data_IF_017840407463
#
_entry.id   IF_017840407463
#
_cell.length_a   1.000
_cell.length_b   1.000
_cell.length_c   1.000
_cell.angle_alpha   90.00
_cell.angle_beta   90.00
_cell.angle_gamma   90.00
#
_symmetry.space_group_name_H-M   'P 1'
#
loop_
_entity.id
_entity.type
_entity.pdbx_description
1 polymer ?
#
# COMPACT_ATOMS: atom_id res chain seq x y z
N UNK A 1 31.55 -14.93 4.93
CA UNK A 1 30.13 -14.90 4.80
C UNK A 1 29.69 -14.87 3.22
N UNK A 2 28.85 -15.93 2.66
CA UNK A 2 28.58 -16.60 1.42
C UNK A 2 27.20 -15.69 0.58
N UNK A 3 28.18 -15.02 -0.78
CA UNK A 3 26.86 -14.41 -1.38
C UNK A 3 25.77 -15.20 -1.73
N UNK A 4 24.94 -13.97 -1.91
CA UNK A 4 23.41 -14.88 -2.22
C UNK A 4 22.63 -13.52 -2.96
N UNK A 5 21.41 -13.78 -3.74
CA UNK A 5 20.65 -12.93 -3.84
C UNK A 5 19.27 -12.80 -2.73
N UNK A 6 18.82 -11.63 -2.33
CA UNK A 6 18.05 -11.31 -1.65
C UNK A 6 16.85 -10.42 -2.31
N UNK A 7 15.58 -10.75 -2.17
CA UNK A 7 14.06 -10.39 -3.30
C UNK A 7 13.58 -9.54 -2.03
N UNK A 8 12.84 -8.22 -2.46
CA UNK A 8 11.77 -8.03 -1.67
C UNK A 8 10.53 -7.20 -2.82
N UNK A 9 9.45 -7.05 -2.55
CA UNK A 9 8.33 -6.58 -3.24
C UNK A 9 7.99 -5.56 -2.62
N UNK A 10 6.74 -4.92 -3.21
CA UNK A 10 5.92 -3.52 -2.74
C UNK A 10 4.79 -3.70 -3.94
N UNK A 11 3.69 -2.65 -3.47
CA UNK A 11 2.80 -2.86 -3.99
C UNK A 11 2.41 -0.94 -4.04
N UNK A 12 1.72 -1.01 -5.26
CA UNK A 12 1.30 0.93 -4.91
C UNK A 12 0.06 0.95 -4.44
N UNK A 13 -0.24 2.26 -4.67
CA UNK A 13 -1.82 2.72 -4.23
C UNK A 13 -2.83 2.21 -4.67
N UNK A 14 -3.32 1.76 -5.53
CA UNK A 14 -3.77 1.28 -6.29
C UNK A 14 -4.14 -0.35 -6.48
N UNK A 15 -3.24 -0.87 -5.41
CA UNK A 15 -3.63 -2.03 -5.61
C UNK A 15 -4.74 -2.82 -4.81
N UNK A 16 -5.21 -3.96 -4.88
CA UNK A 16 -6.02 -3.78 -3.97
C UNK A 16 -6.22 -3.90 -2.54
N UNK A 17 -4.65 -4.74 -2.19
CA UNK A 17 -4.17 -4.26 -0.45
C UNK A 17 -4.27 -3.21 -0.16
N UNK A 18 -3.87 -2.28 -0.74
CA UNK A 18 -3.57 -0.89 -0.42
C UNK A 18 -4.63 0.03 -0.34
N UNK A 19 -5.68 -0.48 -1.53
CA UNK A 19 -6.95 0.37 -1.10
C UNK A 19 -7.62 -0.08 -0.06
N UNK A 20 -7.72 -1.15 0.42
CA UNK A 20 -8.10 -1.69 1.34
C UNK A 20 -7.65 -1.33 2.91
N UNK A 21 -6.59 -0.98 3.20
CA UNK A 21 -5.98 -0.59 4.12
C UNK A 21 -6.11 1.20 4.44
N UNK A 22 -6.01 1.64 2.63
CA UNK A 22 -6.23 3.36 3.07
C UNK A 22 -7.60 3.61 3.17
N UNK A 23 -8.62 2.68 2.67
CA UNK A 23 -10.09 3.02 3.17
C UNK A 23 -10.08 2.43 4.45
N UNK A 24 -9.48 1.36 5.24
CA UNK A 24 -9.83 1.15 6.75
C UNK A 24 -9.23 2.50 7.41
N UNK A 25 -7.87 2.63 7.22
CA UNK A 25 -7.01 3.92 8.14
C UNK A 25 -7.90 5.56 7.34
N UNK A 26 -8.83 5.19 6.80
CA UNK A 26 -9.56 6.61 6.36
C UNK A 26 -10.97 6.52 7.36
N UNK A 27 -11.34 5.37 7.89
CA UNK A 27 -12.50 5.11 8.21
C UNK A 27 -11.85 5.27 9.85
N UNK A 28 -10.99 4.94 10.35
CA UNK A 28 -10.39 5.60 11.52
C UNK A 28 -10.12 6.87 11.99
N UNK A 29 -9.38 7.39 10.66
CA UNK A 29 -9.46 8.86 10.69
C UNK A 29 -10.64 10.10 11.05
N UNK A 30 -11.81 9.60 10.45
CA UNK A 30 -12.97 9.82 10.52
C UNK A 30 -13.71 10.22 11.97
N UNK A 31 -13.32 9.19 12.30
CA UNK A 31 -13.70 8.10 13.53
C UNK A 31 -13.06 9.40 14.66
N UNK A 32 -12.04 9.15 14.85
CA UNK A 32 -10.97 9.48 15.66
C UNK A 32 -11.48 11.18 15.55
N UNK A 33 -11.35 11.68 14.53
CA UNK A 33 -11.51 13.22 14.51
C UNK A 33 -12.64 13.59 15.14
N UNK A 34 -13.67 13.01 15.12
CA UNK A 34 -15.08 13.48 16.21
C UNK A 34 -14.98 12.88 17.47
N UNK A 35 -14.67 11.79 17.64
CA UNK A 35 -14.17 11.27 18.69
C UNK A 35 -12.99 10.36 19.33
N UNK A 36 -12.25 10.79 19.83
CA UNK A 36 -10.39 10.68 20.10
C UNK A 36 -10.64 8.81 20.85
N UNK A 37 -11.84 8.59 21.54
CA UNK A 37 -11.83 7.77 22.60
C UNK A 37 -12.57 6.25 22.06
N UNK A 38 -12.73 6.38 20.62
CA UNK A 38 -13.19 5.58 19.79
C UNK A 38 -12.16 4.09 19.59
N UNK A 39 -13.16 2.84 19.95
CA UNK A 39 -12.23 1.59 19.60
C UNK A 39 -12.45 1.17 17.69
N UNK A 40 -11.68 1.16 17.26
CA UNK A 40 -12.14 0.82 15.76
C UNK A 40 -11.08 -0.29 15.07
N UNK A 41 -11.87 -1.20 15.22
CA UNK A 41 -10.78 -2.54 14.84
C UNK A 41 -12.14 -2.62 13.10
N UNK A 42 -11.44 -1.74 12.17
CA UNK A 42 -11.99 -1.33 10.88
C UNK A 42 -11.03 -2.43 9.82
N UNK A 43 -11.60 -3.33 9.17
CA UNK A 43 -11.55 -4.00 8.13
C UNK A 43 -11.67 -3.73 6.94
N UNK A 44 -11.42 -3.93 5.76
CA UNK A 44 -11.83 -3.67 4.59
C UNK A 44 -11.26 -4.83 3.45
N UNK A 45 -12.36 -5.24 2.88
CA UNK A 45 -12.22 -6.30 1.50
C UNK A 45 -12.52 -5.34 -0.03
N UNK A 46 -11.52 -5.47 -0.65
CA UNK A 46 -11.64 -5.09 -2.08
C UNK A 46 -11.59 -6.08 -3.38
N UNK A 47 -12.50 -6.24 -3.80
CA UNK A 47 -12.66 -7.34 -5.27
C UNK A 47 -13.43 -6.58 -6.13
N UNK A 48 -12.82 -6.55 -7.00
CA UNK A 48 -13.19 -6.19 -8.94
C UNK A 48 -14.22 -4.89 -8.08
N UNK A 49 -15.39 -4.52 -8.63
CA UNK A 49 -16.41 -3.49 -7.94
C UNK A 49 -17.29 -3.48 -6.93
N UNK A 50 -16.64 -4.33 -6.00
CA UNK A 50 -17.07 -4.23 -4.55
C UNK A 50 -16.02 -4.16 -3.61
N UNK A 51 -16.77 -3.13 -2.54
CA UNK A 51 -15.71 -3.17 -1.19
C UNK A 51 -16.64 -3.35 -0.28
N UNK A 52 -16.13 -4.14 1.00
CA UNK A 52 -16.59 -5.15 1.99
C UNK A 52 -16.41 -4.08 3.20
N UNK A 53 -16.74 -3.52 3.93
CA UNK A 53 -16.46 -2.50 5.18
C UNK A 53 -16.91 -3.65 6.14
N UNK A 54 -16.02 -4.63 7.29
CA UNK A 54 -16.20 -5.21 8.38
C UNK A 54 -15.45 -4.90 9.35
N UNK A 55 -16.11 -5.48 10.43
CA UNK A 55 -15.64 -5.25 11.68
C UNK A 55 -16.17 -4.61 13.19
N UNK A 56 -15.72 -4.32 14.13
CA UNK A 56 -16.17 -3.99 15.44
C UNK A 56 -15.99 -2.49 15.37
N UNK A 57 -16.71 -1.60 15.69
CA UNK A 57 -16.62 -0.05 16.24
C UNK A 57 -17.53 -0.20 17.47
N UNK A 58 -16.73 0.56 18.54
CA UNK A 58 -17.03 1.33 19.70
C UNK A 58 -16.58 2.77 19.46
N UNK A 59 -17.77 3.80 19.36
CA UNK A 59 -17.86 5.17 19.12
C UNK A 59 -18.94 6.19 19.06
N UNK A 60 -19.08 7.15 19.65
CA UNK A 60 -19.68 8.11 19.62
C UNK A 60 -20.07 8.73 18.59
N UNK A 61 -19.05 9.05 17.68
CA UNK A 61 -18.86 9.54 16.30
C UNK A 61 -20.12 9.39 15.40
N UNK A 62 -20.48 9.86 14.27
CA UNK A 62 -21.24 9.57 12.95
C UNK A 62 -20.30 9.60 12.04
N UNK A 63 -20.00 8.72 11.01
CA UNK A 63 -19.37 8.69 10.25
C UNK A 63 -20.49 8.13 9.39
N UNK A 64 -20.26 8.35 7.30
CA UNK A 64 -21.13 8.14 6.54
C UNK A 64 -19.80 7.55 5.87
N UNK A 65 -19.92 6.19 6.08
CA UNK A 65 -18.61 4.89 5.91
C UNK A 65 -18.40 4.87 4.48
N UNK A 66 -19.75 5.00 3.70
CA UNK A 66 -19.38 4.66 1.98
C UNK A 66 -18.95 5.91 1.65
N UNK A 67 -19.30 6.99 2.20
CA UNK A 67 -19.00 8.76 1.50
C UNK A 67 -17.20 8.31 1.89
N UNK A 68 -16.85 8.03 2.94
CA UNK A 68 -15.75 7.87 3.30
C UNK A 68 -14.61 7.14 2.39
N UNK A 69 -15.30 5.60 2.24
CA UNK A 69 -14.73 4.72 0.87
C UNK A 69 -14.35 5.20 -0.10
N UNK A 70 -15.52 5.55 -0.96
CA UNK A 70 -15.57 6.40 -2.40
C UNK A 70 -15.00 7.46 -2.18
N UNK A 71 -14.53 8.77 -1.39
CA UNK A 71 -13.60 9.63 -1.14
C UNK A 71 -11.79 8.82 -1.22
N UNK A 72 -11.53 7.99 -0.80
CA UNK A 72 -10.51 6.98 -0.70
C UNK A 72 -10.48 6.75 -2.13
N UNK A 73 -11.41 6.00 -2.63
CA UNK A 73 -11.33 5.46 -3.60
C UNK A 73 -10.73 6.49 -5.20
N UNK A 74 -11.86 7.73 -5.03
CA UNK A 74 -11.38 9.07 -5.67
C UNK A 74 -10.47 9.46 -5.58
N UNK A 75 -9.66 9.53 -4.64
CA UNK A 75 -8.27 10.13 -4.14
C UNK A 75 -7.05 9.12 -4.94
N UNK A 76 -6.72 8.14 -4.93
CA UNK A 76 -6.45 7.02 -5.48
C UNK A 76 -6.23 7.17 -6.96
N UNK A 77 -7.11 7.78 -7.88
CA UNK A 77 -7.44 8.29 -9.03
C UNK A 77 -8.59 6.80 -9.93
N UNK A 78 -9.39 5.99 -9.17
CA UNK A 78 -10.13 5.17 -9.73
C UNK A 78 -11.52 5.67 -9.80
N UNK A 79 -11.14 6.58 -10.72
CA UNK A 79 -12.36 7.67 -11.31
C UNK A 79 -12.93 7.39 -12.62
N UNK A 80 -12.50 6.65 -13.43
CA UNK A 80 -13.01 5.75 -14.92
C UNK A 80 -13.63 4.62 -14.73
N UNK A 81 -14.83 4.32 -14.71
CA UNK A 81 -15.63 2.94 -14.95
C UNK A 81 -14.92 2.06 -15.99
N UNK A 82 -14.45 2.20 -16.77
CA UNK A 82 -13.64 1.67 -17.87
C UNK A 82 -12.35 0.69 -16.96
N UNK A 83 -12.21 0.87 -16.12
CA UNK A 83 -10.66 0.51 -15.48
C UNK A 83 -11.65 -0.97 -14.81
N UNK A 84 -13.23 -0.67 -14.69
CA UNK A 84 -13.85 -1.92 -13.82
C UNK A 84 -13.91 -1.85 -12.33
N UNK A 85 -13.36 -1.03 -11.96
CA UNK A 85 -13.12 -0.43 -10.54
C UNK A 85 -13.36 1.33 -10.01
N UNK A 86 -14.39 1.72 -9.96
CA UNK A 86 -14.16 3.13 -9.74
C UNK A 86 -15.40 3.48 -8.91
N UNK A 87 -14.82 5.00 -8.30
CA UNK A 87 -15.43 5.51 -7.19
C UNK A 87 -17.53 5.98 -7.10
N UNK A 88 -17.72 5.29 -8.49
CA UNK A 88 -18.90 6.21 -8.57
C UNK A 88 -19.85 5.09 -8.85
N UNK A 89 -19.46 3.59 -9.15
CA UNK A 89 -19.99 2.27 -9.53
C UNK A 89 -19.66 1.09 -9.00
N UNK A 90 -18.98 1.49 -8.07
CA UNK A 90 -18.73 -0.04 -7.25
C UNK A 90 -20.19 0.32 -6.06
N UNK A 91 -19.87 -1.07 -5.07
CA UNK A 91 -20.50 -1.61 -4.70
C UNK A 91 -20.14 -1.41 -3.35
N UNK A 92 -20.21 -0.51 -2.32
CA UNK A 92 -20.27 -0.66 -0.80
C UNK A 92 -20.97 -0.96 0.46
N UNK A 93 -20.78 -2.94 1.06
CA UNK A 93 -21.28 -3.15 1.95
C UNK A 93 -20.55 -2.92 3.16
N UNK A 94 -21.57 -2.48 4.11
CA UNK A 94 -21.14 -1.81 5.38
C UNK A 94 -21.70 -2.81 6.48
N UNK A 95 -20.98 -3.19 7.13
CA UNK A 95 -21.14 -4.49 7.55
C UNK A 95 -20.67 -4.78 9.41
N UNK A 96 -20.33 -3.56 9.74
CA UNK A 96 -19.70 -3.11 11.19
C UNK A 96 -20.82 -3.58 12.65
N UNK A 97 -20.49 -3.97 13.28
CA UNK A 97 -20.99 -4.43 14.51
C UNK A 97 -20.32 -3.86 16.03
N UNK A 98 -20.98 -4.00 17.01
CA UNK A 98 -20.33 -3.98 18.49
C UNK A 98 -19.49 -4.43 18.47
N UNK A 99 -18.06 -3.93 19.42
CA UNK A 99 -17.29 -4.90 20.40
C UNK A 99 -18.14 -6.09 20.75
N UNK A 100 -17.57 -7.25 20.72
CA UNK A 100 -17.91 -8.44 22.19
C UNK A 100 -18.27 -8.15 23.50
N UNK A 101 -19.34 -7.75 24.40
CA UNK A 101 -18.70 -7.35 25.75
C UNK A 101 -17.98 -7.77 26.76
N UNK A 102 -17.72 -9.63 26.04
CA UNK A 102 -16.79 -10.57 26.70
C UNK A 102 -15.48 -9.74 26.51
N UNK A 103 -14.81 -9.75 25.54
CA UNK A 103 -13.81 -8.53 25.14
C UNK A 103 -13.40 -7.36 25.49
N UNK A 104 -15.14 -6.69 25.72
CA UNK A 104 -14.76 -5.27 26.23
C UNK A 104 -14.05 -5.13 27.68
N UNK A 105 -14.65 -6.25 28.58
CA UNK A 105 -14.35 -6.41 29.85
C UNK A 105 -13.04 -6.71 29.98
N UNK A 106 -11.96 -7.24 29.28
CA UNK A 106 -10.66 -7.57 29.57
C UNK A 106 -10.24 -5.99 28.90
N UNK A 107 -10.50 -5.22 27.79
CA UNK A 107 -10.44 -3.51 27.30
C UNK A 107 -10.40 -2.81 28.26
N UNK A 108 -11.65 -2.54 28.56
CA UNK A 108 -12.55 -1.40 29.41
C UNK A 108 -12.20 -1.36 30.68
N UNK A 109 -11.52 -0.15 30.83
CA UNK A 109 -10.72 0.18 32.30
C UNK A 109 -11.26 1.56 32.92
N UNK A 110 -11.25 2.44 34.65
CA UNK A 110 -11.94 3.17 34.58
C UNK A 110 -10.88 4.54 34.16
N UNK A 111 -9.66 3.94 34.29
CA UNK A 111 -8.44 5.21 33.86
C UNK A 111 -7.86 4.64 32.74
N UNK A 112 -7.44 6.06 32.28
CA UNK A 112 -7.60 5.71 30.40
C UNK A 112 -5.71 4.88 30.61
N UNK A 113 -5.06 5.17 31.27
CA UNK A 113 -3.63 4.62 31.08
C UNK A 113 -3.65 3.17 31.79
N UNK A 114 -4.77 2.84 32.55
CA UNK A 114 -4.54 0.87 32.63
C UNK A 114 -5.70 0.22 31.14
N UNK A 115 -6.05 0.95 30.06
CA UNK A 115 -6.63 0.19 29.22
C UNK A 115 -5.81 -0.71 28.79
N UNK A 116 -6.79 -1.81 28.39
CA UNK A 116 -5.89 -3.24 28.00
C UNK A 116 -6.24 -2.95 25.89
N UNK A 117 -5.09 -3.91 25.87
CA UNK A 117 -5.37 -4.27 24.65
C UNK A 117 -6.56 -5.52 23.89
N UNK A 118 -6.91 -4.85 23.08
CA UNK A 118 -8.31 -5.75 22.16
C UNK A 118 -8.06 -7.21 21.55
N UNK A 119 -6.55 -7.40 21.58
CA UNK A 119 -6.02 -8.48 21.37
C UNK A 119 -4.51 -8.87 21.11
N UNK A 120 -4.17 -10.03 21.34
CA UNK A 120 -2.65 -10.44 21.27
C UNK A 120 -1.82 -9.88 20.75
N UNK A 121 -0.44 -9.11 21.45
CA UNK A 121 0.40 -8.45 20.39
C UNK A 121 1.72 -9.29 20.40
N UNK A 122 2.55 -8.93 19.52
CA UNK A 122 3.96 -9.31 19.76
C UNK A 122 4.73 -8.16 18.39
N UNK A 123 5.95 -7.79 18.82
CA UNK A 123 6.24 -7.25 17.86
C UNK A 123 7.82 -7.24 17.97
N UNK A 124 8.66 -7.01 16.50
CA UNK A 124 9.95 -6.94 16.86
C UNK A 124 10.31 -5.34 16.06
N UNK A 125 11.81 -5.05 16.23
CA UNK A 125 12.09 -3.78 15.73
C UNK A 125 13.21 -4.45 15.31
N UNK A 126 13.46 -3.72 13.75
CA UNK A 126 14.54 -3.95 12.45
C UNK A 126 15.51 -2.73 12.12
N UNK A 127 16.64 -2.33 12.16
CA UNK A 127 16.94 -1.30 11.39
C UNK A 127 18.13 -1.47 10.77
N UNK A 128 18.97 -1.17 9.82
CA UNK A 128 19.91 -1.16 9.39
C UNK A 128 20.48 -0.21 8.49
N UNK A 129 22.07 0.44 7.96
CA UNK A 129 22.59 1.22 7.61
C UNK A 129 22.66 1.05 6.19
N UNK A 130 21.86 0.49 5.42
CA UNK A 130 21.84 0.32 3.86
C UNK A 130 20.99 1.23 3.08
N UNK A 131 20.48 2.37 3.69
CA UNK A 131 19.62 2.86 3.07
C UNK A 131 19.15 4.39 4.21
N UNK A 132 19.50 5.88 3.70
CA UNK A 132 19.27 6.86 4.65
C UNK A 132 17.71 6.88 5.51
N UNK A 133 17.22 5.78 5.04
CA UNK A 133 15.42 5.71 6.47
C UNK A 133 16.18 4.53 6.79
N UNK A 134 17.27 4.00 6.90
CA UNK A 134 17.46 2.69 7.85
C UNK A 134 17.11 1.41 8.20
N UNK A 135 16.38 1.44 6.28
CA UNK A 135 15.77 -0.17 5.93
C UNK A 135 16.13 -0.47 4.96
N UNK A 136 16.16 -2.24 5.29
CA UNK A 136 17.12 -3.16 3.84
C UNK A 136 16.80 -2.08 2.36
N UNK A 137 17.86 -2.86 1.95
CA UNK A 137 17.65 -1.70 0.64
C UNK A 137 16.57 -1.87 -0.74
N UNK A 138 16.41 -3.94 -0.31
CA UNK A 138 15.54 -4.49 -1.77
C UNK A 138 13.90 -3.68 -1.29
N UNK A 139 13.68 -3.47 0.13
CA UNK A 139 12.05 -2.96 0.32
C UNK A 139 12.59 -1.69 0.51
N UNK A 140 13.33 -0.77 0.50
CA UNK A 140 12.92 0.31 0.05
C UNK A 140 13.08 0.78 -1.19
N UNK A 141 13.97 0.11 -1.98
CA UNK A 141 13.92 0.61 -3.41
C UNK A 141 12.38 -0.08 -4.49
N UNK A 142 12.29 -1.18 -4.21
CA UNK A 142 10.87 -1.54 -4.43
C UNK A 142 9.43 -0.60 -4.20
N UNK A 143 9.60 0.23 -2.74
CA UNK A 143 8.73 1.01 -2.30
C UNK A 143 8.91 2.18 -3.13
N UNK A 144 10.16 2.36 -3.44
CA UNK A 144 10.13 3.78 -4.30
C UNK A 144 9.85 3.76 -5.82
N UNK A 145 10.14 2.52 -6.21
CA UNK A 145 9.62 2.15 -7.71
C UNK A 145 7.99 2.73 -7.64
N UNK A 146 7.34 2.09 -7.22
CA UNK A 146 5.87 1.94 -6.95
C UNK A 146 5.19 3.70 -6.48
N UNK A 147 5.91 4.23 -5.40
CA UNK A 147 6.13 5.53 -5.27
C UNK A 147 6.02 6.50 -6.68
N UNK A 148 7.07 6.55 -7.31
CA UNK A 148 7.08 7.01 -8.82
C UNK A 148 6.30 6.86 -9.89
N UNK A 149 6.04 5.44 -9.63
CA UNK A 149 4.49 5.12 -10.71
C UNK A 149 3.56 5.83 -10.37
N UNK A 150 3.20 6.02 -9.05
CA UNK A 150 2.25 7.08 -8.60
C UNK A 150 2.29 8.24 -9.47
N UNK A 151 3.53 8.84 -8.78
CA UNK A 151 4.19 10.20 -9.38
C UNK A 151 3.88 10.38 -10.79
N UNK A 152 4.44 9.42 -11.84
CA UNK A 152 4.52 9.90 -12.49
C UNK A 152 3.08 9.63 -13.69
N UNK A 153 2.08 8.78 -13.24
CA UNK A 153 0.73 8.83 -13.54
C UNK A 153 0.15 9.92 -13.11
N UNK A 154 0.04 10.51 -12.06
CA UNK A 154 -0.56 11.87 -11.34
C UNK A 154 -0.27 12.71 -11.76
N UNK A 155 1.29 13.03 -12.68
CA UNK A 155 1.81 14.29 -12.86
C UNK A 155 1.69 14.38 -14.43
N UNK A 156 0.68 13.40 -15.24
CA UNK A 156 0.26 12.94 -16.38
C UNK A 156 2.10 12.80 -17.33
N UNK A 157 3.03 12.52 -16.81
CA UNK A 157 4.23 12.43 -17.48
C UNK A 157 3.68 10.79 -18.59
N UNK A 158 2.94 10.09 -18.05
CA UNK A 158 2.80 8.40 -17.85
C UNK A 158 0.92 8.60 -17.98
N UNK A 159 0.00 9.00 -18.79
CA UNK A 159 -1.46 9.07 -18.42
C UNK A 159 -2.01 7.88 -19.48
N UNK A 160 -1.46 7.01 -19.57
CA UNK A 160 -2.07 5.39 -19.82
C UNK A 160 -1.80 4.47 -18.71
N UNK A 161 -0.83 5.20 -17.82
CA UNK A 161 -0.98 4.53 -16.36
C UNK A 161 -2.22 4.45 -15.31
N UNK A 162 -2.20 3.31 -14.98
CA UNK A 162 -3.72 2.98 -13.85
C UNK A 162 -2.87 2.69 -12.62
N UNK A 163 -3.62 2.94 -11.31
CA UNK A 163 -3.32 3.25 -9.80
C UNK A 163 -2.57 1.47 -9.18
N UNK A 164 -2.97 0.44 -10.21
CA UNK A 164 -2.55 -0.52 -9.67
C UNK A 164 -1.55 -0.82 -10.39
N UNK A 165 -0.12 -1.19 -9.12
CA UNK A 165 1.05 -1.87 -9.77
C UNK A 165 1.57 -2.68 -8.95
N UNK A 166 2.73 -3.52 -9.13
CA UNK A 166 3.72 -4.00 -8.32
C UNK A 166 5.01 -3.87 -8.69
N UNK A 167 6.11 -3.86 -7.78
CA UNK A 167 7.02 -3.88 -7.70
C UNK A 167 7.95 -4.91 -7.20
N UNK A 168 9.17 -5.48 -7.79
CA UNK A 168 9.96 -6.01 -7.18
C UNK A 168 11.41 -5.51 -7.35
N UNK A 169 12.38 -5.75 -6.31
CA UNK A 169 13.88 -5.38 -6.81
C UNK A 169 14.77 -6.58 -5.93
N UNK A 170 15.54 -7.47 -7.09
CA UNK A 170 16.27 -8.54 -6.63
C UNK A 170 17.78 -7.95 -6.60
N UNK A 171 17.99 -7.81 -5.26
CA UNK A 171 19.72 -7.41 -4.86
C UNK A 171 20.57 -8.60 -4.92
N UNK A 172 22.19 -8.49 -5.50
CA UNK A 172 22.91 -9.35 -4.52
C UNK A 172 23.67 -8.80 -3.30
N UNK A 173 24.15 -9.65 -2.62
CA UNK A 173 24.49 -9.77 -1.31
C UNK A 173 25.86 -9.93 -1.22
N UNK A 174 26.73 -9.38 -0.88
CA UNK A 174 28.19 -9.94 -0.84
C UNK A 174 29.05 -9.66 0.75
N UNK A 175 29.71 -10.41 1.03
CA UNK A 175 30.08 -10.09 2.67
C UNK A 175 29.14 -9.43 3.61
N UNK A 176 27.39 -9.88 3.57
CA UNK A 176 26.52 -9.20 4.13
C UNK A 176 26.33 -7.94 4.10
N UNK A 177 26.83 -7.51 2.68
CA UNK A 177 26.26 -6.23 2.12
C UNK A 177 25.79 -5.92 1.00
N UNK A 178 24.49 -4.94 0.54
CA UNK A 178 24.25 -5.01 -0.89
C UNK A 178 25.18 -4.37 -2.31
N UNK A 179 25.18 -5.01 -2.89
CA UNK A 179 26.57 -5.12 -3.92
C UNK A 179 26.01 -4.71 -5.43
N UNK A 180 25.37 -5.20 -5.76
CA UNK A 180 24.43 -4.98 -7.05
C UNK A 180 22.78 -4.77 -7.39
N UNK A 181 22.45 -4.25 -7.89
CA UNK A 181 20.71 -5.02 -8.66
C UNK A 181 21.01 -5.93 -9.92
N UNK A 182 20.32 -6.65 -8.84
CA UNK A 182 20.47 -8.03 -10.14
C UNK A 182 19.11 -8.06 -11.25
N UNK A 183 17.85 -7.60 -10.57
CA UNK A 183 16.16 -8.11 -10.96
C UNK A 183 15.69 -6.62 -10.86
N UNK A 184 14.85 -6.03 -11.75
CA UNK A 184 13.97 -5.24 -11.44
C UNK A 184 12.43 -5.54 -12.18
N UNK A 185 11.69 -6.29 -11.41
CA UNK A 185 10.25 -6.45 -12.21
C UNK A 185 9.19 -5.19 -11.51
N UNK A 186 8.40 -4.57 -12.51
CA UNK A 186 7.25 -3.72 -12.51
C UNK A 186 6.25 -3.78 -13.12
N UNK A 187 5.28 -4.84 -12.79
CA UNK A 187 4.13 -4.91 -13.19
C UNK A 187 2.88 -3.53 -13.04
N UNK A 188 2.43 -2.98 -14.32
CA UNK A 188 1.68 -1.78 -13.85
C UNK A 188 0.40 -2.24 -15.49
N UNK A 189 -1.15 -1.91 -14.07
CA UNK A 189 -2.46 -1.84 -15.20
C UNK A 189 -2.11 -0.19 -16.01
N UNK A 190 -2.28 -0.22 -17.27
CA UNK A 190 -2.64 0.40 -18.05
C UNK A 190 -3.66 0.72 -19.02
N UNK A 191 -3.42 1.95 -19.80
CA UNK A 191 -4.61 2.02 -20.72
C UNK A 191 -4.32 0.84 -21.83
N UNK A 192 -5.56 0.26 -22.54
CA UNK A 192 -5.47 -0.38 -24.14
C UNK A 192 -4.64 0.52 -24.92
N UNK A 193 -4.26 -0.73 -25.78
CA UNK A 193 -3.93 0.61 -27.32
C UNK A 193 -2.19 1.05 -27.42
N UNK A 194 -1.54 0.53 -26.40
CA UNK A 194 0.14 0.61 -25.94
C UNK A 194 0.75 -0.04 -27.16
N UNK A 195 1.62 -0.41 -27.11
CA UNK A 195 2.85 -1.54 -27.49
C UNK A 195 3.48 -1.39 -26.54
N UNK A 196 3.89 -2.83 -26.24
CA UNK A 196 4.04 -3.40 -25.31
C UNK A 196 5.61 -2.83 -25.42
N UNK A 197 6.39 -2.71 -26.03
CA UNK A 197 8.15 -2.37 -26.21
C UNK A 197 7.97 -0.63 -26.14
N UNK A 198 7.12 0.09 -26.72
CA UNK A 198 6.66 1.45 -25.87
C UNK A 198 6.49 1.29 -24.36
N UNK A 199 5.51 0.89 -24.17
CA UNK A 199 5.39 0.66 -22.74
C UNK A 199 6.66 0.74 -21.54
N UNK A 200 7.40 -0.17 -21.89
CA UNK A 200 8.37 -0.94 -21.06
C UNK A 200 9.54 -0.15 -21.40
N UNK A 201 9.69 0.39 -22.79
CA UNK A 201 10.43 1.93 -22.47
C UNK A 201 10.60 2.85 -21.88
N UNK A 202 8.91 3.53 -22.00
CA UNK A 202 8.58 4.25 -21.07
C UNK A 202 8.38 4.23 -19.87
N UNK A 203 8.40 2.75 -19.08
CA UNK A 203 8.42 2.31 -17.60
C UNK A 203 10.15 2.68 -17.03
N UNK A 204 11.08 2.08 -18.09
CA UNK A 204 11.98 1.97 -17.57
C UNK A 204 12.72 3.32 -17.62
N UNK A 205 12.49 3.82 -18.37
CA UNK A 205 13.31 5.57 -18.28
C UNK A 205 12.85 6.16 -17.38
N UNK A 206 11.43 6.46 -17.32
CA UNK A 206 10.38 7.45 -16.20
C UNK A 206 10.48 6.70 -14.99
N UNK A 207 10.22 5.27 -14.70
CA UNK A 207 10.08 4.96 -13.58
C UNK A 207 10.84 4.42 -12.68
N UNK A 208 11.79 3.74 -13.88
CA UNK A 208 12.74 2.76 -12.77
C UNK A 208 13.93 3.15 -12.79
N UNK A 209 14.49 3.84 -13.73
CA UNK A 209 15.99 4.33 -14.03
C UNK A 209 16.24 5.35 -13.26
N UNK A 210 15.35 6.44 -12.64
CA UNK A 210 15.18 7.83 -11.90
C UNK A 210 15.54 7.15 -10.38
N UNK A 211 15.27 6.19 -9.78
CA UNK A 211 14.91 5.71 -8.93
C UNK A 211 16.21 4.76 -8.19
N UNK A 212 16.67 4.05 -9.33
CA UNK A 212 17.79 3.06 -8.93
C UNK A 212 19.15 3.99 -8.57
N UNK A 213 19.51 3.59 -7.44
CA UNK A 213 21.29 4.02 -7.53
C UNK A 213 22.14 3.97 -8.27
N UNK A 214 22.77 4.81 -8.69
CA UNK A 214 23.68 4.52 -9.96
C UNK A 214 24.94 3.81 -9.56
N UNK A 215 25.13 3.83 -8.39
CA UNK A 215 26.92 2.71 -7.78
C UNK A 215 26.04 1.21 -7.48
N UNK A 216 24.94 1.24 -7.51
CA UNK A 216 24.20 -0.13 -7.32
C UNK A 216 23.90 -1.02 -8.26
N UNK A 217 24.51 0.22 -9.94
CA UNK A 217 23.75 -0.66 -11.33
C UNK A 217 25.35 -1.43 -11.54
N UNK A 218 25.77 -2.28 -11.52
CA UNK A 218 27.16 -2.66 -11.78
C UNK A 218 26.81 -4.22 -13.04
N UNK A 219 26.85 -3.85 -14.06
CA UNK A 219 26.52 -4.56 -15.09
C UNK A 219 25.07 -4.35 -15.62
N UNK A 220 24.53 -5.50 -16.30
CA UNK A 220 22.96 -5.71 -17.22
C UNK A 220 22.00 -6.02 -16.43
N UNK A 221 21.44 -5.06 -15.80
CA UNK A 221 19.77 -5.38 -15.05
C UNK A 221 19.06 -6.00 -15.95
N UNK A 222 18.32 -7.15 -15.06
CA UNK A 222 17.39 -7.79 -15.44
C UNK A 222 15.63 -6.83 -15.73
N UNK A 223 15.61 -6.59 -16.44
CA UNK A 223 13.77 -5.46 -16.54
C UNK A 223 12.65 -6.92 -16.86
N UNK A 224 11.80 -7.06 -15.99
CA UNK A 224 10.76 -7.61 -16.34
C UNK A 224 9.10 -7.02 -16.22
#
# INVERSE_FOLDING_TARGET
>A
MSDFLFTSESVSEGHPDKVADQISDAVLDAILAQDPRSRVAAETLVKNNLVVLAGEITTNARVNFDAVARKTIQRIGYTDPKIGFDTHTCTVIVAYGEQSRDIAQGVDRPVDLDQGAGDQGLMFGYACDETPGLMPMAIYLSHRLVERQAEVRRDGRLPWLRPDAKSQVTLRYSNGKPEAIETVVLSTQHAPGIAHGKLEEAVIESVIKPVLPKHMVKGKIKYL
#
